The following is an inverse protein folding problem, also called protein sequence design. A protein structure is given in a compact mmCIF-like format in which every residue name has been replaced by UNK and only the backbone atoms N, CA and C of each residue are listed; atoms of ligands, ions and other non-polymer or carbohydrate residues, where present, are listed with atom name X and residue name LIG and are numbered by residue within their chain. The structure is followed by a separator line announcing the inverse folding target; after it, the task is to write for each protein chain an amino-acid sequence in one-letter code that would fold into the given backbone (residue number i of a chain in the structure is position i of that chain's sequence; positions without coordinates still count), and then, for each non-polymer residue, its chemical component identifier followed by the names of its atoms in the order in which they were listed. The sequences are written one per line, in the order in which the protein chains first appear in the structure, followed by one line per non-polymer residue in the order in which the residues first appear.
data_IF_364691199741
#
_entry.id   IF_364691199741
#
_cell.length_a   1.000
_cell.length_b   1.000
_cell.length_c   1.000
_cell.angle_alpha   90.00
_cell.angle_beta   90.00
_cell.angle_gamma   90.00
#
_symmetry.space_group_name_H-M   'P 1'
#
loop_
_entity.id
_entity.type
_entity.pdbx_description
1 polymer ?
#
# COMPACT_ATOMS: atom_id res chain seq x y z
N UNK A 1 -9.00 -19.15 21.50
CA UNK A 1 -9.71 -20.20 20.35
C UNK A 1 -9.27 -21.78 20.03
N UNK A 2 -10.30 -22.71 20.01
CA UNK A 2 -9.50 -24.00 19.53
C UNK A 2 -9.03 -24.13 18.00
N UNK A 3 -8.10 -24.66 17.78
CA UNK A 3 -7.54 -24.89 16.36
C UNK A 3 -8.87 -25.19 15.22
N UNK A 4 -9.46 -24.27 14.26
CA UNK A 4 -10.21 -24.49 13.38
C UNK A 4 -10.19 -24.69 12.05
N UNK A 5 -8.83 -25.15 11.67
CA UNK A 5 -8.62 -25.13 10.27
C UNK A 5 -7.96 -26.37 10.03
N UNK A 6 -7.43 -26.98 9.01
CA UNK A 6 -6.67 -27.72 8.42
C UNK A 6 -5.26 -28.12 9.51
N UNK A 7 -5.00 -29.31 9.71
CA UNK A 7 -3.66 -29.91 10.28
C UNK A 7 -2.53 -28.95 10.09
N UNK A 8 -1.36 -29.26 10.45
CA UNK A 8 -0.20 -27.93 10.22
C UNK A 8 0.24 -28.93 8.83
N UNK A 9 0.42 -30.47 8.87
CA UNK A 9 0.51 -30.66 7.56
C UNK A 9 -0.02 -31.03 6.32
N UNK A 10 -1.61 -30.87 6.64
CA UNK A 10 -2.38 -30.61 5.76
C UNK A 10 -2.19 -29.54 4.63
N UNK A 11 -1.55 -28.11 5.81
CA UNK A 11 -1.33 -26.74 5.41
C UNK A 11 -0.11 -26.69 4.65
N UNK A 12 0.67 -27.72 4.64
CA UNK A 12 1.90 -27.72 4.31
C UNK A 12 1.67 -28.29 2.90
N UNK A 13 1.06 -29.01 2.78
CA UNK A 13 0.79 -29.53 1.12
C UNK A 13 -0.29 -28.94 0.89
N UNK A 14 -1.14 -28.24 1.14
CA UNK A 14 -2.44 -27.39 0.71
C UNK A 14 -1.96 -26.66 -0.58
N UNK A 15 -2.27 -26.96 -1.86
CA UNK A 15 -2.18 -26.60 -3.17
C UNK A 15 -3.47 -26.24 -4.33
N UNK A 16 -4.26 -25.27 -3.80
CA UNK A 16 -5.31 -25.32 -4.16
C UNK A 16 -5.02 -25.08 -6.12
N UNK A 17 -6.13 -25.72 -7.34
CA UNK A 17 -5.59 -24.95 -8.22
C UNK A 17 -5.86 -23.82 -8.62
N UNK A 18 -4.86 -23.12 -9.42
CA UNK A 18 -5.19 -21.51 -9.95
C UNK A 18 -6.50 -21.19 -10.46
N UNK A 19 -6.80 -19.67 -9.82
CA UNK A 19 -8.16 -19.39 -10.66
C UNK A 19 -8.25 -18.55 -11.61
N UNK A 20 -6.95 -17.75 -11.82
CA UNK A 20 -6.75 -16.82 -13.01
C UNK A 20 -7.18 -16.79 -14.04
N UNK A 21 -7.97 -15.77 -14.87
CA UNK A 21 -8.61 -15.94 -16.24
C UNK A 21 -7.61 -16.14 -17.27
N UNK A 22 -7.75 -16.34 -18.32
CA UNK A 22 -6.70 -16.35 -19.58
C UNK A 22 -6.50 -15.05 -19.96
N UNK A 23 -6.87 -14.29 -19.43
CA UNK A 23 -7.12 -12.81 -19.71
C UNK A 23 -5.64 -11.86 -18.13
N UNK A 24 -5.84 -12.31 -16.91
CA UNK A 24 -5.34 -12.34 -15.97
C UNK A 24 -3.76 -11.09 -15.70
N UNK A 25 -3.03 -11.79 -17.18
CA UNK A 25 -1.68 -10.80 -17.24
C UNK A 25 -1.71 -9.79 -18.15
N UNK A 26 -2.76 -9.94 -19.50
CA UNK A 26 -2.55 -8.81 -20.21
C UNK A 26 -3.38 -8.06 -18.88
N UNK A 27 -4.53 -7.88 -17.85
CA UNK A 27 -5.35 -6.97 -17.21
C UNK A 27 -4.33 -6.44 -16.49
N UNK A 28 -3.77 -7.04 -15.81
CA UNK A 28 -2.51 -6.29 -15.31
C UNK A 28 -1.46 -5.47 -15.49
N UNK A 29 -0.83 -6.38 -16.98
CA UNK A 29 0.05 -5.30 -17.68
C UNK A 29 -0.46 -3.83 -18.37
N UNK A 30 -1.71 -3.99 -18.80
CA UNK A 30 -2.30 -2.75 -19.07
C UNK A 30 -2.71 -1.89 -17.99
N UNK A 31 -3.26 -2.55 -16.39
CA UNK A 31 -3.33 -1.60 -15.33
C UNK A 31 -1.84 -1.14 -14.83
N UNK A 32 -1.21 -1.30 -14.89
CA UNK A 32 0.28 -1.17 -14.22
C UNK A 32 0.92 -0.07 -15.52
N UNK A 33 0.68 -0.14 -17.01
CA UNK A 33 1.15 0.53 -17.81
C UNK A 33 0.17 1.84 -17.57
N UNK A 34 -1.27 1.72 -17.66
CA UNK A 34 -1.79 3.01 -16.81
C UNK A 34 -1.65 4.06 -15.90
N UNK A 35 -0.91 2.64 -14.58
CA UNK A 35 -1.01 2.99 -14.08
C UNK A 35 0.35 4.08 -13.44
N UNK A 36 0.62 4.13 -14.52
CA UNK A 36 2.66 4.50 -14.47
C UNK A 36 2.41 6.01 -15.49
N UNK A 37 1.12 6.11 -15.79
CA UNK A 37 1.25 7.20 -16.92
C UNK A 37 0.68 8.75 -15.60
N UNK A 38 1.74 9.78 -15.90
CA UNK A 38 1.52 10.99 -15.23
C UNK A 38 2.58 10.90 -14.25
N UNK A 39 2.67 12.15 -13.56
CA UNK A 39 3.56 12.02 -12.89
C UNK A 39 3.67 11.87 -11.50
N UNK A 40 4.43 11.52 -10.73
CA UNK A 40 4.18 11.07 -9.34
C UNK A 40 3.97 12.11 -8.29
N UNK A 41 4.16 13.16 -8.58
CA UNK A 41 4.36 14.33 -8.40
C UNK A 41 4.55 14.44 -6.09
N UNK A 42 5.33 13.60 -5.82
CA UNK A 42 5.79 13.51 -4.69
C UNK A 42 6.06 14.57 -4.05
N UNK A 43 5.80 14.48 -2.58
CA UNK A 43 6.31 15.71 -1.72
C UNK A 43 6.85 15.52 -0.48
N UNK A 44 7.75 15.77 -0.14
CA UNK A 44 8.22 15.56 1.20
C UNK A 44 8.33 16.77 2.40
N UNK A 45 7.77 16.32 3.14
CA UNK A 45 7.34 17.64 4.42
C UNK A 45 8.36 17.63 5.50
N UNK A 46 9.46 17.85 5.61
CA UNK A 46 9.81 17.75 6.83
C UNK A 46 8.70 17.74 8.06
N UNK A 47 8.99 16.95 8.91
CA UNK A 47 7.74 16.46 10.19
C UNK A 47 9.00 16.57 11.92
N UNK A 48 8.20 16.93 12.46
CA UNK A 48 9.60 17.53 13.50
C UNK A 48 9.35 16.08 14.36
N UNK A 49 10.34 15.38 15.00
CA UNK A 49 9.64 14.52 15.86
C UNK A 49 10.77 14.26 16.88
N UNK A 50 10.74 14.11 18.22
CA UNK A 50 11.73 13.59 19.10
C UNK A 50 12.63 12.62 18.95
N UNK A 51 13.06 12.25 17.63
CA UNK A 51 14.06 11.22 17.44
C UNK A 51 15.45 11.73 16.63
N UNK A 52 16.57 10.86 17.51
CA UNK A 52 17.65 10.95 17.12
C UNK A 52 18.02 10.37 15.94
N UNK A 53 19.51 10.56 15.39
CA UNK A 53 19.81 9.82 14.49
C UNK A 53 19.24 9.33 13.16
N UNK A 54 17.53 10.06 12.97
CA UNK A 54 16.72 9.97 11.68
C UNK A 54 16.09 10.90 11.53
N UNK A 55 15.94 11.23 10.19
CA UNK A 55 14.84 12.01 9.85
C UNK A 55 13.03 11.87 8.98
N UNK A 56 12.15 12.98 9.56
CA UNK A 56 11.16 12.16 9.18
C UNK A 56 10.04 12.99 8.46
N UNK A 57 9.76 12.46 7.13
CA UNK A 57 8.51 13.42 6.43
C UNK A 57 7.30 12.83 6.42
N UNK A 58 6.37 14.23 6.51
CA UNK A 58 5.01 13.58 5.72
C UNK A 58 5.21 13.25 4.38
N UNK A 59 4.42 12.62 3.72
CA UNK A 59 4.73 12.64 2.14
C UNK A 59 3.35 12.27 1.51
N UNK A 60 3.56 12.74 0.30
CA UNK A 60 2.28 12.35 -0.50
C UNK A 60 2.42 12.41 -2.09
N UNK A 61 2.26 11.40 -2.10
CA UNK A 61 2.24 11.06 -4.22
C UNK A 61 0.90 10.29 -4.57
N UNK A 62 1.04 10.96 -6.17
CA UNK A 62 -0.63 10.41 -7.15
C UNK A 62 0.00 8.97 -7.30
N UNK A 63 -1.58 8.25 -7.04
CA UNK A 63 -1.72 7.18 -7.05
C UNK A 63 -2.36 6.82 -8.40
N UNK A 64 -3.13 5.22 -8.52
CA UNK A 64 -4.04 5.09 -9.41
C UNK A 64 -5.28 6.33 -9.25
N UNK A 65 -5.29 6.77 -10.88
CA UNK A 65 -6.68 7.80 -10.73
C UNK A 65 -6.76 8.99 -10.24
N UNK A 66 -5.40 9.34 -10.00
CA UNK A 66 -5.45 10.95 -9.61
C UNK A 66 -5.64 10.93 -7.53
N UNK A 67 -5.45 9.31 -7.20
CA UNK A 67 -5.34 9.37 -5.67
C UNK A 67 -4.34 9.83 -4.83
N UNK A 68 -4.71 10.84 -3.59
CA UNK A 68 -3.65 11.54 -3.48
C UNK A 68 -3.25 10.74 -1.98
N UNK A 69 -2.09 9.85 -2.20
CA UNK A 69 -1.83 8.44 -1.31
C UNK A 69 -1.06 9.29 -0.24
N UNK A 70 -1.19 8.87 1.23
CA UNK A 70 -0.20 9.54 2.28
C UNK A 70 0.73 8.45 2.56
N UNK A 71 1.95 9.25 3.13
CA UNK A 71 2.79 8.09 3.73
C UNK A 71 3.50 8.75 4.61
N UNK A 72 4.33 7.83 5.71
CA UNK A 72 5.30 8.40 6.69
C UNK A 72 6.93 7.96 5.81
N UNK A 73 7.47 8.70 5.44
CA UNK A 73 8.76 8.35 5.36
C UNK A 73 9.98 8.68 6.45
N UNK A 74 10.84 8.22 6.62
CA UNK A 74 11.89 7.89 7.74
C UNK A 74 12.75 7.12 7.54
N UNK A 75 14.21 8.22 7.09
CA UNK A 75 15.39 7.43 6.99
C UNK A 75 16.61 7.61 8.13
N UNK A 76 17.31 6.69 7.71
CA UNK A 76 18.53 7.05 9.03
C UNK A 76 19.43 8.64 8.80
N UNK A 77 19.76 9.74 9.88
CA UNK A 77 20.42 10.20 9.73
C UNK A 77 21.93 9.90 8.60
N UNK A 78 22.82 11.13 8.03
CA UNK A 78 24.24 11.11 7.53
C UNK A 78 23.73 11.10 5.65
N UNK A 79 25.13 10.71 5.68
CA UNK A 79 24.78 10.31 4.05
C UNK A 79 24.13 8.79 3.92
N UNK A 80 23.38 8.82 2.95
CA UNK A 80 22.96 7.52 2.54
C UNK A 80 24.07 6.86 1.16
N UNK A 81 23.72 5.77 0.13
CA UNK A 81 22.48 5.18 0.20
C UNK A 81 21.81 4.22 1.58
N UNK A 82 20.39 3.98 2.10
CA UNK A 82 20.63 2.79 2.87
C UNK A 82 19.21 1.97 1.86
N UNK A 83 19.38 0.63 2.60
CA UNK A 83 18.29 -0.04 2.30
C UNK A 83 17.04 0.14 2.47
N UNK A 84 16.30 0.02 1.62
CA UNK A 84 14.52 0.34 1.81
C UNK A 84 13.99 -0.53 2.19
N UNK A 85 12.71 -0.32 3.11
CA UNK A 85 11.33 -1.13 3.97
C UNK A 85 10.35 -0.50 3.23
N UNK A 86 9.27 -0.72 2.31
CA UNK A 86 7.67 -0.27 2.07
C UNK A 86 7.00 -1.42 3.36
N UNK A 87 6.35 -0.20 4.00
CA UNK A 87 4.96 -1.04 4.88
C UNK A 87 3.65 -0.86 4.19
N UNK A 88 3.09 -1.76 4.12
CA UNK A 88 1.65 -1.87 3.87
C UNK A 88 0.79 -2.21 5.07
N UNK A 89 0.13 -1.56 5.45
CA UNK A 89 -1.64 -1.92 6.64
C UNK A 89 -2.24 -2.90 6.76
N UNK A 90 -2.80 -3.03 7.70
CA UNK A 90 -3.65 -4.34 7.70
C UNK A 90 -5.47 -3.49 7.28
N UNK A 91 -5.97 -4.32 6.69
CA UNK A 91 -7.83 -3.79 6.36
C UNK A 91 -8.26 -3.09 7.60
N UNK A 92 -8.65 -1.70 7.40
CA UNK A 92 -9.03 -0.86 7.95
C UNK A 92 -7.99 0.10 8.70
N UNK A 93 -6.82 -0.36 8.50
CA UNK A 93 -5.89 0.24 9.05
C UNK A 93 -6.16 1.54 8.60
N UNK A 94 -4.22 2.26 9.09
CA UNK A 94 -3.38 3.43 8.21
C UNK A 94 -2.21 2.62 8.75
N UNK A 95 -1.14 4.01 8.10
CA UNK A 95 0.23 4.33 8.33
C UNK A 95 0.71 4.43 9.76
N UNK A 96 -0.30 4.74 10.60
CA UNK A 96 -0.22 4.57 12.12
C UNK A 96 0.62 5.80 12.58
N UNK A 97 1.04 5.79 13.99
CA UNK A 97 2.06 6.81 14.35
C UNK A 97 3.80 6.46 13.51
N UNK A 98 4.38 7.25 13.47
CA UNK A 98 5.98 7.40 13.06
C UNK A 98 6.63 6.36 14.02
N UNK A 99 6.63 6.28 15.24
CA UNK A 99 7.29 5.47 16.36
C UNK A 99 7.04 4.25 15.67
N UNK A 100 5.91 3.68 15.45
CA UNK A 100 5.82 2.07 15.06
C UNK A 100 7.08 1.96 13.99
N UNK A 101 7.32 2.19 13.36
CA UNK A 101 8.34 2.26 12.41
C UNK A 101 9.85 2.19 12.67
N UNK A 102 10.51 3.05 13.78
CA UNK A 102 11.61 2.89 13.95
C UNK A 102 12.21 1.55 14.35
N UNK A 103 11.66 0.64 15.08
CA UNK A 103 12.79 -0.27 14.48
C UNK A 103 13.44 -0.99 13.84
N UNK A 104 12.86 -0.52 12.11
CA UNK A 104 13.22 -0.71 11.07
C UNK A 104 14.73 0.65 10.55
N UNK A 105 14.21 1.81 10.98
CA UNK A 105 14.71 2.94 10.89
C UNK A 105 16.26 2.91 12.23
N UNK A 106 16.33 2.64 13.05
CA UNK A 106 17.30 2.51 13.76
C UNK A 106 18.50 1.26 13.81
N UNK A 107 17.76 0.13 12.45
CA UNK A 107 18.64 -0.85 11.99
C UNK A 107 19.32 -0.32 10.89
N UNK A 108 19.11 0.56 10.16
CA UNK A 108 19.72 1.60 9.58
C UNK A 108 18.89 1.38 8.40
N UNK A 109 17.55 1.14 7.72
CA UNK A 109 16.84 1.03 6.52
C UNK A 109 15.73 2.70 6.46
N UNK A 110 15.65 2.85 5.47
CA UNK A 110 14.49 3.87 5.22
C UNK A 110 13.43 3.18 5.05
N UNK A 111 12.37 3.90 5.55
CA UNK A 111 10.86 3.15 5.92
C UNK A 111 9.94 3.84 5.27
N UNK A 112 9.12 3.58 3.98
CA UNK A 112 7.94 3.88 3.53
C UNK A 112 7.08 3.48 4.43
N UNK A 113 5.83 4.00 5.04
CA UNK A 113 4.75 3.51 5.64
C UNK A 113 3.60 4.27 4.40
N UNK A 114 3.35 3.47 4.04
CA UNK A 114 1.90 4.19 2.91
C UNK A 114 0.72 3.42 3.58
N UNK A 115 -0.04 5.05 3.71
CA UNK A 115 -1.71 5.03 3.87
C UNK A 115 -2.86 3.93 2.31
N UNK A 116 -3.37 2.89 2.75
CA UNK A 116 -4.32 1.99 1.85
C UNK A 116 -5.28 3.44 1.28
N UNK A 117 -5.67 3.80 0.26
CA UNK A 117 -6.61 4.43 -0.48
C UNK A 117 -8.15 4.25 0.32
N UNK A 118 -8.67 5.52 0.98
CA UNK A 118 -10.24 5.86 1.69
C UNK A 118 -10.25 5.19 2.84
N UNK A 119 -9.27 3.85 3.23
CA UNK A 119 -9.08 3.47 4.42
C UNK A 119 -8.69 4.61 5.67
N UNK A 120 -8.70 4.12 7.15
CA UNK A 120 -8.41 5.01 8.52
C UNK A 120 -7.26 6.17 8.23
N UNK A 121 -6.53 6.36 6.91
CA UNK A 121 -5.84 7.27 6.64
C UNK A 121 -6.11 8.21 6.19
N UNK A 122 -4.99 9.30 5.80
CA UNK A 122 -4.77 10.36 4.72
C UNK A 122 -5.15 10.24 3.50
N UNK A 123 -4.87 9.09 2.81
CA UNK A 123 -5.04 8.69 1.77
C UNK A 123 -6.31 8.66 0.88
N UNK A 124 -6.40 9.38 0.08
CA UNK A 124 -8.32 9.68 -1.32
C UNK A 124 -8.13 8.21 -1.64
N UNK A 125 -9.68 7.87 -2.14
CA UNK A 125 -10.21 7.18 -2.78
C UNK A 125 -11.18 7.75 -3.97
N UNK A 126 -10.96 8.18 -5.14
CA UNK A 126 -11.48 9.22 -5.98
C UNK A 126 -12.25 7.97 -7.07
N UNK A 127 -12.20 7.06 -6.71
CA UNK A 127 -12.70 5.72 -7.84
C UNK A 127 -14.30 5.80 -7.81
N UNK A 128 -15.20 6.34 -8.39
CA UNK A 128 -16.29 6.35 -8.52
C UNK A 128 -16.79 4.85 -8.88
N UNK A 129 -17.38 4.21 -7.64
CA UNK A 129 -18.57 2.76 -8.22
C UNK A 129 -19.66 2.64 -8.84
N UNK A 130 -19.92 2.12 -9.50
CA UNK A 130 -20.94 2.49 -10.44
C UNK A 130 -22.48 1.17 -9.68
N UNK A 131 -22.18 0.50 -8.79
CA UNK A 131 -22.77 -0.24 -8.21
C UNK A 131 -22.66 0.17 -6.40
N UNK A 132 -23.99 0.00 -6.18
CA UNK A 132 -23.78 -0.04 -4.26
C UNK A 132 -22.87 -1.03 -3.69
N UNK A 133 -22.42 -1.02 -2.57
CA UNK A 133 -22.07 -2.34 -1.98
C UNK A 133 -22.00 -2.41 -0.91
N UNK A 134 -21.72 -3.54 -0.09
CA UNK A 134 -21.46 -3.28 1.54
C UNK A 134 -20.29 -2.49 2.26
N UNK A 135 -20.87 -2.16 3.57
CA UNK A 135 -19.65 -1.14 4.29
C UNK A 135 -18.59 -1.84 4.10
N UNK A 136 -17.43 -0.91 4.64
CA UNK A 136 -16.01 -1.31 3.70
C UNK A 136 -15.75 -1.46 2.70
N UNK A 137 -14.71 -2.14 2.10
CA UNK A 137 -13.65 -1.55 0.67
C UNK A 137 -13.92 -3.18 0.05
N UNK A 138 -14.49 -4.23 0.65
CA UNK A 138 -14.21 -5.72 -0.21
C UNK A 138 -15.28 -6.13 -1.26
N UNK A 139 -16.60 -4.89 -1.24
CA UNK A 139 -17.04 -5.37 -2.17
C UNK A 139 -17.39 -4.68 -3.13
N UNK A 140 -16.84 -2.89 -2.70
CA UNK A 140 -16.57 -1.98 -3.71
C UNK A 140 -16.06 -2.16 -5.14
N UNK A 141 -17.36 -2.10 -5.99
CA UNK A 141 -16.86 -2.47 -7.69
C UNK A 141 -16.30 -3.82 -8.01
N UNK A 142 -16.95 -4.29 -6.99
CA UNK A 142 -16.40 -6.52 -7.40
C UNK A 142 -16.98 -6.65 -8.83
N UNK A 143 -18.48 -5.94 -9.08
CA UNK A 143 -19.23 -6.58 -10.56
C UNK A 143 -18.26 -6.33 -11.74
N UNK A 144 -17.16 -5.53 -11.50
CA UNK A 144 -16.54 -4.94 -12.72
C UNK A 144 -15.16 -5.14 -12.43
N UNK A 145 -13.92 -6.46 -12.46
CA UNK A 145 -12.86 -6.17 -12.66
C UNK A 145 -11.46 -4.47 -12.84
N UNK A 146 -12.25 -4.11 -13.48
CA UNK A 146 -12.04 -2.52 -13.95
C UNK A 146 -12.13 -1.03 -12.89
N UNK A 147 -13.52 -1.49 -12.24
CA UNK A 147 -13.89 -0.86 -10.53
C UNK A 147 -13.41 -1.34 -9.38
N UNK A 148 -13.00 -2.55 -9.63
CA UNK A 148 -13.22 -3.02 -8.23
C UNK A 148 -11.90 -2.64 -7.53
N UNK A 149 -12.03 -2.11 -6.23
CA UNK A 149 -11.17 -1.50 -4.66
C UNK A 149 -9.60 -1.95 -4.87
N UNK A 150 -9.44 -2.88 -4.99
CA UNK A 150 -8.11 -3.58 -5.13
C UNK A 150 -7.25 -3.39 -6.54
N UNK A 151 -7.74 -3.16 -7.58
CA UNK A 151 -6.87 -2.59 -8.06
C UNK A 151 -6.32 -1.30 -8.47
N UNK A 152 -6.90 -0.58 -7.92
CA UNK A 152 -6.38 0.97 -7.76
C UNK A 152 -5.25 0.46 -6.21
N UNK A 153 -6.15 0.07 -5.20
CA UNK A 153 -4.87 0.04 -4.06
C UNK A 153 -3.63 -1.19 -4.41
N UNK A 154 -3.47 -1.84 -5.38
CA UNK A 154 -2.33 -2.62 -5.66
C UNK A 154 -1.42 -1.28 -6.38
N UNK A 155 -2.35 -0.87 -7.27
CA UNK A 155 -1.18 0.49 -8.23
C UNK A 155 -0.80 1.24 -7.24
N UNK A 156 -1.47 1.51 -6.75
CA UNK A 156 -0.72 2.45 -5.61
C UNK A 156 0.31 2.10 -4.81
N UNK A 157 0.20 0.66 -4.09
CA UNK A 157 1.35 0.12 -3.76
C UNK A 157 2.66 -0.02 -5.00
N UNK A 158 2.74 -0.16 -6.33
CA UNK A 158 3.48 -0.30 -6.86
C UNK A 158 3.85 0.95 -7.18
N UNK A 159 3.30 2.03 -7.25
CA UNK A 159 3.59 3.45 -7.65
C UNK A 159 4.89 4.00 -6.17
N UNK A 160 4.42 3.34 -5.18
CA UNK A 160 4.92 3.55 -3.61
C UNK A 160 6.70 3.25 -4.19
N UNK A 161 7.12 2.27 -4.60
CA UNK A 161 8.07 2.26 -5.45
C UNK A 161 9.26 3.19 -5.93
N UNK A 162 8.27 4.12 -6.40
CA UNK A 162 8.39 4.56 -7.44
C UNK A 162 9.21 6.20 -6.53
N UNK A 163 8.92 6.46 -5.51
CA UNK A 163 9.14 7.46 -4.38
C UNK A 163 10.53 6.81 -3.77
#
# INVERSE_FOLDING_TARGET
MPIFDMSLEELRAYRPPLTCQPDFASFWQETLTLGRQGPLDATFTPYDYPLRNATLYDVRYTGWNGARIAAWYIRPSGPGPFPAVVVYHGYGGSKGHPHHHFVWTLQGYAVLAVDTRGQSGASTDPTPYSSGHVKGWMTAGILDPQEYYYRGAYVDCVRALDV
#
